data_IF_499102941540
#
_entry.id   IF_499102941540
#
_cell.length_a   1.000
_cell.length_b   1.000
_cell.length_c   1.000
_cell.angle_alpha   90.00
_cell.angle_beta   90.00
_cell.angle_gamma   90.00
#
_symmetry.space_group_name_H-M   'P 1'
#
loop_
_entity.id
_entity.type
_entity.pdbx_description
1 polymer ?
#
# COMPACT_ATOMS: atom_id res chain seq x y z
N UNK A 1 2.65 29.27 -41.33
CA UNK A 1 1.70 28.48 -39.84
C UNK A 1 2.46 27.12 -39.22
N UNK A 2 3.54 26.28 -38.82
CA UNK A 2 4.14 25.16 -38.80
C UNK A 2 3.68 24.79 -37.65
N UNK A 3 2.49 23.95 -37.18
CA UNK A 3 1.68 23.53 -35.76
C UNK A 3 2.95 22.55 -35.77
N UNK A 4 3.98 22.63 -34.80
CA UNK A 4 4.51 21.97 -34.11
C UNK A 4 4.09 21.21 -33.53
N UNK A 5 3.97 19.98 -33.93
CA UNK A 5 3.65 18.26 -33.58
C UNK A 5 4.59 18.38 -32.03
N UNK A 6 4.12 19.12 -31.16
CA UNK A 6 4.78 18.88 -29.78
C UNK A 6 4.72 16.93 -29.20
N UNK A 7 5.59 16.56 -29.43
CA UNK A 7 5.60 14.86 -29.42
C UNK A 7 5.37 15.06 -27.43
N UNK A 8 4.46 14.15 -27.10
CA UNK A 8 3.95 13.79 -25.71
C UNK A 8 5.10 13.64 -25.10
N UNK A 9 5.64 14.78 -24.64
CA UNK A 9 7.09 14.66 -23.65
C UNK A 9 6.59 13.09 -22.68
N UNK A 10 7.50 11.67 -22.96
CA UNK A 10 6.83 10.58 -22.63
C UNK A 10 8.23 10.92 -21.30
N UNK A 11 7.95 10.71 -20.21
CA UNK A 11 8.67 11.64 -18.80
C UNK A 11 9.89 10.21 -18.83
N UNK A 12 10.44 10.04 -19.31
CA UNK A 12 11.88 8.65 -19.19
C UNK A 12 12.26 8.32 -18.14
N UNK A 13 11.75 9.57 -17.06
CA UNK A 13 12.19 9.31 -15.59
C UNK A 13 11.55 8.82 -14.88
N UNK A 14 10.14 8.36 -15.27
CA UNK A 14 9.12 7.81 -14.45
C UNK A 14 8.48 8.82 -13.05
N UNK A 15 8.80 10.34 -13.62
CA UNK A 15 8.59 11.77 -12.88
C UNK A 15 6.75 11.34 -12.49
N UNK A 16 6.13 10.28 -11.75
CA UNK A 16 4.76 10.40 -11.99
C UNK A 16 4.13 10.99 -10.82
N UNK A 17 2.83 12.01 -10.59
CA UNK A 17 2.59 13.42 -10.18
C UNK A 17 1.76 12.24 -8.97
N UNK A 18 1.10 10.93 -9.05
CA UNK A 18 0.45 10.46 -8.47
C UNK A 18 0.54 9.40 -8.09
N UNK A 19 0.49 8.29 -6.52
CA UNK A 19 0.10 7.10 -6.34
C UNK A 19 -0.23 6.18 -7.73
N UNK A 20 -1.62 6.91 -7.86
CA UNK A 20 -2.27 5.90 -8.83
C UNK A 20 -1.89 6.29 -10.36
N UNK A 21 -1.35 7.07 -10.67
CA UNK A 21 -0.96 7.11 -12.02
C UNK A 21 0.55 6.36 -12.03
N UNK A 22 1.33 5.73 -10.93
CA UNK A 22 2.41 4.76 -11.09
C UNK A 22 1.70 3.75 -11.06
N UNK A 23 0.41 3.19 -10.04
CA UNK A 23 0.34 1.79 -10.52
C UNK A 23 -0.72 1.50 -11.90
N UNK A 24 -1.54 2.14 -12.21
CA UNK A 24 -2.19 2.41 -13.95
C UNK A 24 -0.46 1.91 -14.71
N UNK A 25 0.67 2.87 -14.37
CA UNK A 25 1.97 2.80 -15.24
C UNK A 25 2.30 1.01 -14.98
N UNK A 26 2.70 0.80 -13.96
CA UNK A 26 2.84 -0.16 -13.78
C UNK A 26 2.24 -1.69 -13.86
N UNK A 27 0.33 -1.67 -13.91
CA UNK A 27 -0.07 -2.65 -14.63
C UNK A 27 -0.24 -2.54 -15.80
N UNK A 28 0.11 -1.47 -17.06
CA UNK A 28 0.22 -1.44 -18.22
C UNK A 28 1.58 -1.69 -18.61
N UNK A 29 2.52 -1.56 -18.28
CA UNK A 29 3.67 -2.52 -18.28
C UNK A 29 3.83 -4.15 -18.01
N UNK A 30 3.03 -4.34 -17.64
CA UNK A 30 2.97 -6.20 -16.92
C UNK A 30 1.90 -6.58 -18.26
N UNK A 31 1.70 -5.93 -18.85
CA UNK A 31 0.53 -6.19 -20.10
C UNK A 31 1.48 -7.06 -21.18
N UNK A 32 3.01 -5.71 -20.85
CA UNK A 32 3.64 -6.72 -22.44
C UNK A 32 3.77 -7.80 -21.88
N UNK A 33 4.31 -8.67 -23.22
CA UNK A 33 4.60 -10.13 -23.46
C UNK A 33 5.63 -10.48 -22.41
N UNK A 34 6.89 -9.53 -22.93
CA UNK A 34 8.41 -9.61 -22.53
C UNK A 34 8.69 -9.74 -20.99
N UNK A 35 7.60 -8.56 -20.41
CA UNK A 35 7.55 -8.18 -19.08
C UNK A 35 6.56 -9.46 -17.60
N UNK A 36 5.35 -9.66 -18.92
CA UNK A 36 4.62 -10.52 -18.39
C UNK A 36 5.15 -11.75 -17.97
N UNK A 37 5.80 -12.51 -19.40
CA UNK A 37 6.86 -13.39 -19.33
C UNK A 37 8.00 -13.91 -17.36
N UNK A 38 8.75 -12.41 -17.43
CA UNK A 38 9.33 -12.65 -16.38
C UNK A 38 8.83 -12.31 -15.27
N UNK A 39 7.40 -11.98 -15.12
CA UNK A 39 7.10 -11.59 -14.05
C UNK A 39 6.53 -12.88 -13.73
N UNK A 40 5.91 -13.91 -14.74
CA UNK A 40 5.46 -15.39 -14.34
C UNK A 40 6.62 -15.99 -13.73
N UNK A 41 8.05 -16.11 -14.36
CA UNK A 41 9.11 -16.82 -14.06
C UNK A 41 9.16 -16.05 -12.78
N UNK A 42 9.22 -15.36 -12.11
CA UNK A 42 9.77 -14.64 -10.68
C UNK A 42 8.54 -15.22 -9.82
N UNK A 43 7.80 -14.78 -10.24
CA UNK A 43 6.46 -15.98 -9.53
C UNK A 43 6.68 -17.10 -9.48
N UNK A 44 6.74 -17.76 -10.51
CA UNK A 44 6.79 -19.47 -10.01
C UNK A 44 7.83 -19.83 -9.48
N UNK A 45 9.32 -19.09 -9.65
CA UNK A 45 10.52 -19.38 -8.96
C UNK A 45 10.13 -19.01 -7.54
N UNK A 46 9.57 -17.94 -6.92
CA UNK A 46 8.93 -17.11 -5.70
C UNK A 46 8.02 -18.67 -4.63
N UNK A 47 7.15 -18.96 -5.69
CA UNK A 47 5.55 -19.94 -5.08
C UNK A 47 5.95 -21.44 -5.63
N UNK A 48 6.44 -21.20 -4.87
CA UNK A 48 6.66 -23.56 -5.18
C UNK A 48 6.25 -24.06 -4.11
N UNK A 49 5.32 -24.62 -4.58
CA UNK A 49 4.35 -25.77 -3.85
C UNK A 49 4.66 -27.04 -4.61
N UNK A 50 4.86 -27.96 -3.34
CA UNK A 50 5.28 -29.29 -3.80
C UNK A 50 4.13 -30.20 -3.28
N UNK A 51 3.34 -31.20 -3.91
CA UNK A 51 2.40 -32.28 -3.30
C UNK A 51 2.01 -31.94 -2.08
N UNK A 52 3.08 -32.19 -1.34
CA UNK A 52 3.14 -32.08 0.38
C UNK A 52 3.25 -31.21 1.19
N UNK A 53 3.87 -30.02 0.12
CA UNK A 53 4.63 -28.77 1.16
C UNK A 53 3.63 -27.90 0.88
N UNK A 54 3.27 -26.66 2.17
CA UNK A 54 2.77 -25.46 1.63
C UNK A 54 4.16 -24.42 1.13
N UNK A 55 3.46 -23.68 0.25
CA UNK A 55 4.48 -22.81 -0.24
C UNK A 55 4.70 -21.51 0.73
N UNK A 56 4.47 -21.31 1.98
CA UNK A 56 4.54 -20.60 2.92
C UNK A 56 5.26 -21.54 4.49
N UNK A 57 6.39 -21.37 4.97
CA UNK A 57 5.81 -22.25 6.29
C UNK A 57 6.35 -20.79 7.33
N UNK A 58 5.77 -21.32 8.65
CA UNK A 58 6.35 -20.53 9.90
C UNK A 58 7.62 -21.20 10.57
N UNK A 59 8.34 -20.36 10.95
CA UNK A 59 9.57 -21.19 11.24
C UNK A 59 9.84 -20.66 12.99
N UNK A 60 9.76 -21.34 13.70
CA UNK A 60 9.49 -21.03 15.30
C UNK A 60 10.92 -21.59 16.22
N UNK A 61 12.04 -22.09 15.55
CA UNK A 61 12.91 -22.49 15.77
C UNK A 61 13.62 -21.92 17.16
N UNK A 62 14.29 -20.31 16.19
CA UNK A 62 14.58 -19.18 17.45
C UNK A 62 13.85 -18.64 18.91
N UNK A 63 12.40 -18.85 18.25
CA UNK A 63 11.13 -18.56 19.33
C UNK A 63 11.41 -19.39 21.00
N UNK A 64 11.91 -18.66 22.06
CA UNK A 64 11.74 -19.24 23.53
C UNK A 64 10.57 -18.90 23.83
N UNK A 65 9.89 -20.30 23.83
CA UNK A 65 8.88 -20.57 24.09
C UNK A 65 8.31 -22.07 24.34
N UNK A 66 7.06 -22.15 25.07
CA UNK A 66 6.62 -23.59 25.09
C UNK A 66 6.49 -23.75 24.08
N UNK A 67 6.26 -25.45 23.42
CA UNK A 67 5.90 -25.89 22.82
C UNK A 67 4.28 -25.97 22.21
N UNK A 68 3.82 -26.24 23.97
CA UNK A 68 2.31 -25.36 23.59
C UNK A 68 1.55 -24.06 23.09
N UNK A 69 2.80 -23.20 23.33
CA UNK A 69 2.65 -21.64 22.29
C UNK A 69 2.89 -21.32 21.15
N UNK A 70 3.99 -22.45 20.75
CA UNK A 70 4.26 -22.74 19.49
C UNK A 70 3.51 -23.65 18.24
N UNK A 71 2.59 -24.45 19.06
CA UNK A 71 2.03 -25.17 18.41
C UNK A 71 0.57 -23.97 17.74
N UNK A 72 -0.04 -23.23 18.93
CA UNK A 72 -0.84 -21.85 18.97
C UNK A 72 -0.53 -20.93 17.65
N UNK A 73 0.41 -21.14 17.56
CA UNK A 73 0.96 -19.94 16.73
C UNK A 73 1.09 -20.60 15.47
N UNK A 74 1.30 -21.74 15.14
CA UNK A 74 0.71 -22.53 14.09
C UNK A 74 -0.12 -22.58 13.42
N UNK A 75 -0.91 -23.13 14.27
CA UNK A 75 -2.90 -22.91 14.25
C UNK A 75 -3.27 -22.00 13.46
N UNK A 76 -3.35 -20.88 14.41
CA UNK A 76 -3.64 -18.85 13.82
C UNK A 76 -2.64 -19.13 12.46
N UNK A 77 -1.53 -19.25 12.22
CA UNK A 77 -0.96 -18.92 11.11
C UNK A 77 -1.53 -19.83 9.67
N UNK A 78 -1.78 -21.22 10.11
CA UNK A 78 -2.83 -22.00 8.89
C UNK A 78 -3.95 -21.72 9.07
N UNK A 79 -4.51 -20.90 10.19
CA UNK A 79 -6.02 -20.15 9.47
C UNK A 79 -5.78 -18.74 9.13
N UNK A 80 -4.97 -18.22 8.83
CA UNK A 80 -4.58 -16.93 8.12
C UNK A 80 -4.65 -17.42 6.66
N UNK A 81 -3.70 -18.67 6.60
CA UNK A 81 -3.44 -18.79 5.04
C UNK A 81 -4.86 -19.39 4.70
N UNK A 82 -5.53 -20.09 5.51
CA UNK A 82 -6.61 -20.72 4.64
C UNK A 82 -7.94 -19.48 5.02
N UNK A 83 -7.74 -18.55 5.50
CA UNK A 83 -8.78 -16.84 4.91
C UNK A 83 -8.47 -16.51 4.26
N UNK A 84 -7.03 -16.60 3.47
CA UNK A 84 -6.18 -15.99 2.25
C UNK A 84 -6.62 -16.63 0.97
N UNK A 85 -7.04 -18.29 1.28
CA UNK A 85 -7.28 -19.24 -0.09
C UNK A 85 -5.46 -19.43 0.00
N UNK A 86 -4.92 -19.42 0.25
CA UNK A 86 -3.30 -18.86 -0.40
C UNK A 86 -2.61 -20.35 -0.81
N UNK A 87 -3.47 -21.26 -0.57
CA UNK A 87 -3.01 -22.36 -1.20
C UNK A 87 -3.16 -22.33 -3.34
N UNK A 88 -4.17 -21.73 -3.14
CA UNK A 88 -5.22 -21.66 -4.93
C UNK A 88 -4.85 -19.87 -5.68
N UNK A 89 -4.43 -19.19 -4.36
CA UNK A 89 -4.61 -18.13 -4.74
C UNK A 89 -2.90 -17.17 -4.35
N UNK A 90 -1.59 -17.97 -4.04
CA UNK A 90 -0.50 -17.58 -3.77
C UNK A 90 0.13 -17.01 -5.59
N UNK A 91 -0.07 -17.31 -6.16
CA UNK A 91 0.65 -16.91 -7.16
C UNK A 91 -0.32 -15.37 -7.67
N UNK A 92 -1.89 -15.36 -7.36
CA UNK A 92 -2.18 -14.01 -7.98
C UNK A 92 -1.84 -12.76 -6.55
N UNK A 93 -1.40 -13.47 -5.56
CA UNK A 93 -1.35 -12.66 -4.81
C UNK A 93 -0.19 -11.67 -5.20
N UNK A 94 1.28 -12.89 -5.26
CA UNK A 94 2.56 -12.48 -5.10
C UNK A 94 2.50 -11.71 -6.39
N UNK A 95 1.89 -11.93 -7.14
CA UNK A 95 2.04 -10.87 -8.52
C UNK A 95 1.19 -9.82 -8.65
N UNK A 96 0.05 -9.81 -7.66
CA UNK A 96 -0.42 -8.59 -7.87
C UNK A 96 0.63 -7.35 -6.68
N UNK A 97 1.15 -8.12 -5.54
CA UNK A 97 2.00 -7.49 -5.23
C UNK A 97 3.36 -6.67 -5.27
N UNK A 98 3.98 -8.04 -6.56
CA UNK A 98 5.25 -7.49 -7.41
C UNK A 98 5.07 -6.34 -8.53
N UNK A 99 3.10 -6.78 -8.77
CA UNK A 99 3.00 -5.21 -9.76
C UNK A 99 2.83 -4.42 -9.27
N UNK A 100 1.42 -4.21 -7.85
CA UNK A 100 1.35 -2.84 -7.57
C UNK A 100 2.46 -2.24 -6.54
N UNK A 101 3.82 -2.89 -5.94
CA UNK A 101 4.15 -3.22 -5.16
C UNK A 101 3.67 -2.86 -3.72
N UNK A 102 2.12 -3.27 -3.58
CA UNK A 102 1.68 -3.30 -2.32
C UNK A 102 0.36 -3.77 -2.49
N UNK A 103 -0.28 -4.35 -1.35
CA UNK A 103 -1.43 -4.84 -1.40
C UNK A 103 -2.52 -4.39 -0.05
N UNK A 104 -3.34 -4.36 0.08
CA UNK A 104 -4.28 -4.27 1.19
C UNK A 104 -5.31 -5.30 1.18
N UNK A 105 -5.71 -5.55 2.28
CA UNK A 105 -6.89 -6.65 2.60
C UNK A 105 -8.07 -5.37 4.09
N UNK A 106 -8.76 -5.93 3.69
CA UNK A 106 -9.62 -4.95 4.81
C UNK A 106 -9.74 -6.48 5.89
N UNK A 107 -10.05 -6.74 7.09
CA UNK A 107 -9.97 -7.17 8.09
C UNK A 107 -11.49 -7.13 8.32
N UNK A 108 -11.91 -8.42 8.32
CA UNK A 108 -13.59 -8.22 8.63
C UNK A 108 -13.91 -9.08 10.64
N UNK A 109 -14.02 -8.65 11.32
CA UNK A 109 -14.50 -9.02 12.66
C UNK A 109 -15.93 -9.25 12.64
N UNK A 110 -16.15 -9.98 13.25
CA UNK A 110 -17.55 -9.77 14.28
C UNK A 110 -17.42 -9.24 15.54
N UNK A 111 -18.59 -8.26 15.10
CA UNK A 111 -19.00 -6.93 16.01
C UNK A 111 -19.64 -7.68 17.45
N UNK A 112 -20.46 -8.39 17.18
CA UNK A 112 -20.56 -9.43 17.96
C UNK A 112 -19.80 -9.89 19.15
N UNK A 113 -19.21 -10.89 18.43
CA UNK A 113 -18.05 -11.78 19.12
C UNK A 113 -16.51 -11.29 18.64
N UNK A 114 -16.23 -10.36 18.91
CA UNK A 114 -14.84 -10.21 18.63
C UNK A 114 -13.87 -10.75 19.25
N UNK A 115 -14.05 -11.95 19.71
CA UNK A 115 -13.23 -12.73 20.57
C UNK A 115 -12.58 -13.96 19.62
N UNK A 116 -13.84 -13.96 18.43
CA UNK A 116 -13.65 -15.61 17.46
C UNK A 116 -12.50 -14.72 16.32
N UNK A 117 -12.20 -13.24 16.53
CA UNK A 117 -11.14 -12.85 15.53
C UNK A 117 -11.75 -12.65 13.86
N UNK A 118 -10.48 -12.54 13.18
CA UNK A 118 -10.76 -12.17 12.19
C UNK A 118 -11.70 -13.58 11.06
N UNK A 119 -12.75 -13.01 10.61
CA UNK A 119 -13.37 -13.86 9.70
C UNK A 119 -13.34 -13.91 8.63
N UNK A 120 -12.52 -12.67 7.97
CA UNK A 120 -12.29 -12.71 6.66
C UNK A 120 -11.52 -11.96 6.20
N UNK A 121 -10.78 -11.65 5.01
CA UNK A 121 -9.81 -11.04 4.43
C UNK A 121 -10.00 -10.98 3.33
N UNK A 122 -10.61 -9.86 3.29
CA UNK A 122 -11.16 -9.21 2.02
C UNK A 122 -9.77 -8.32 1.14
N UNK A 123 -9.93 -8.61 -0.25
CA UNK A 123 -8.74 -7.99 -0.74
C UNK A 123 -9.59 -6.84 -1.30
N UNK A 124 -8.65 -5.85 -1.34
CA UNK A 124 -9.18 -4.25 -1.70
C UNK A 124 -7.69 -3.39 -3.23
N UNK A 125 -8.43 -3.32 -3.83
CA UNK A 125 -7.32 -3.10 -4.80
C UNK A 125 -7.04 -1.73 -4.84
N UNK A 126 -5.37 -1.77 -5.02
CA UNK A 126 -4.80 -0.48 -4.82
C UNK A 126 -5.24 0.93 -5.34
N UNK A 127 -5.55 0.53 -6.79
CA UNK A 127 -6.28 1.66 -7.23
C UNK A 127 -7.35 3.02 -6.39
N UNK A 128 -8.05 1.99 -5.45
CA UNK A 128 -9.23 2.46 -4.44
C UNK A 128 -8.54 2.87 -3.26
N UNK A 129 -7.52 2.46 -2.67
CA UNK A 129 -7.20 2.51 -1.47
C UNK A 129 -6.04 3.93 -1.55
N UNK A 130 -6.48 4.58 -0.41
CA UNK A 130 -4.99 5.93 -0.26
C UNK A 130 -4.55 6.03 1.28
N UNK A 131 -3.68 5.64 1.73
CA UNK A 131 -3.14 5.80 2.63
C UNK A 131 -2.71 7.64 3.07
N UNK A 132 -3.12 7.89 4.14
CA UNK A 132 -2.85 9.03 4.86
C UNK A 132 -2.45 9.53 6.08
N UNK A 133 -1.33 9.69 6.16
CA UNK A 133 -0.96 10.74 7.69
C UNK A 133 -0.59 11.98 7.80
N UNK A 134 -1.36 12.58 8.65
CA UNK A 134 -1.60 13.73 8.89
C UNK A 134 -0.87 14.79 10.18
N UNK A 135 -0.40 15.27 10.23
CA UNK A 135 -0.28 15.63 11.22
C UNK A 135 -1.58 16.32 12.19
N UNK A 136 -2.10 16.18 13.25
CA UNK A 136 -2.89 17.29 13.52
C UNK A 136 -2.07 18.72 14.17
N UNK A 137 -2.67 19.79 13.68
CA UNK A 137 -2.37 21.05 14.01
C UNK A 137 -2.78 20.91 15.01
N UNK A 138 -2.39 21.30 16.62
CA UNK A 138 -3.11 21.70 17.41
C UNK A 138 -4.24 23.25 17.65
N UNK A 139 -5.47 23.22 17.19
CA UNK A 139 -5.94 24.49 17.10
C UNK A 139 -5.75 25.49 17.94
N UNK A 140 -4.65 26.26 17.69
CA UNK A 140 -4.12 27.16 18.95
C UNK A 140 -5.41 28.23 18.78
N UNK A 141 -5.85 28.13 20.16
CA UNK A 141 -6.66 28.94 20.78
C UNK A 141 -6.01 30.46 20.79
N UNK A 142 -6.87 31.55 19.70
CA UNK A 142 -6.17 32.43 19.94
C UNK A 142 -6.07 33.41 21.00
N UNK A 143 -6.58 32.55 22.19
CA UNK A 143 -6.02 33.15 23.53
C UNK A 143 -4.79 33.04 23.86
N UNK A 144 -3.78 32.09 23.24
CA UNK A 144 -2.68 31.49 23.66
C UNK A 144 -1.56 31.89 22.80
N UNK A 145 -2.04 32.79 21.99
CA UNK A 145 -1.29 33.85 21.22
C UNK A 145 -0.89 34.64 21.82
N UNK A 146 -2.01 35.49 22.51
CA UNK A 146 -1.65 36.66 23.64
C UNK A 146 -0.99 36.64 24.71
N UNK A 147 -1.20 35.68 24.82
CA UNK A 147 -0.12 34.60 26.18
C UNK A 147 1.38 34.19 26.13
N UNK A 148 1.54 34.28 24.84
CA UNK A 148 3.16 33.68 24.66
C UNK A 148 3.74 35.19 24.23
N UNK A 149 2.88 36.38 24.10
CA UNK A 149 3.63 37.66 23.93
C UNK A 149 3.88 37.94 25.44
N UNK A 150 3.73 37.77 26.48
CA UNK A 150 3.27 37.80 28.26
C UNK A 150 5.02 37.18 29.31
N UNK A 151 4.84 36.17 28.40
CA UNK A 151 5.75 34.74 28.63
C UNK A 151 6.95 34.67 28.43
N UNK A 152 8.23 35.89 28.46
CA UNK A 152 9.49 35.65 28.55
C UNK A 152 10.01 34.25 29.21
N UNK A 153 9.56 33.14 29.65
CA UNK A 153 10.17 32.25 30.35
C UNK A 153 9.32 30.89 29.76
N UNK A 154 8.79 30.36 28.57
CA UNK A 154 8.44 29.62 28.35
C UNK A 154 9.77 28.63 28.20
N UNK A 155 10.20 27.43 28.71
CA UNK A 155 11.16 26.42 29.11
C UNK A 155 11.21 25.76 27.98
N UNK A 156 12.40 25.97 26.89
CA UNK A 156 12.51 25.56 25.50
C UNK A 156 12.75 24.32 25.16
N UNK A 157 11.87 23.50 26.07
CA UNK A 157 11.92 21.99 26.64
C UNK A 157 10.59 21.42 26.08
N UNK A 158 9.37 22.20 26.18
CA UNK A 158 8.13 21.63 25.44
C UNK A 158 8.15 21.36 24.17
N UNK A 159 9.03 20.97 23.77
CA UNK A 159 8.65 20.19 22.42
C UNK A 159 7.79 19.05 22.69
N UNK A 160 6.89 19.36 22.55
CA UNK A 160 5.37 18.75 22.49
C UNK A 160 5.47 18.06 20.82
N UNK A 161 5.66 17.07 20.86
CA UNK A 161 5.46 15.64 19.66
C UNK A 161 4.31 15.94 19.19
N UNK A 162 4.08 16.40 17.56
CA UNK A 162 2.68 16.37 17.11
C UNK A 162 1.89 15.22 16.90
N UNK A 163 0.79 15.08 17.53
CA UNK A 163 0.04 14.24 17.02
C UNK A 163 -0.01 13.61 15.72
N UNK A 164 0.03 12.55 15.28
CA UNK A 164 0.04 11.82 13.96
C UNK A 164 -1.29 11.09 13.92
N UNK A 165 -2.08 11.64 13.24
CA UNK A 165 -3.36 10.36 12.87
C UNK A 165 -2.85 9.78 10.96
N UNK A 166 -3.47 8.56 11.10
CA UNK A 166 -3.59 7.56 10.02
C UNK A 166 -4.31 7.12 9.74
N UNK A 167 -5.39 6.90 8.47
CA UNK A 167 -6.14 6.16 8.08
C UNK A 167 -6.00 5.95 6.67
N UNK A 168 -7.04 4.95 5.86
CA UNK A 168 -6.78 4.50 4.89
C UNK A 168 -8.22 5.67 4.21
N UNK A 169 -8.37 6.05 2.91
CA UNK A 169 -9.56 5.88 2.14
C UNK A 169 -9.71 5.52 1.24
N UNK A 170 -10.86 4.97 1.40
CA UNK A 170 -11.25 3.83 0.30
C UNK A 170 -12.54 4.80 -0.58
N UNK A 171 -12.23 4.76 -1.67
CA UNK A 171 -13.14 4.86 -3.08
C UNK A 171 -13.32 3.96 -3.98
N UNK A 172 -14.83 4.03 -4.22
CA UNK A 172 -15.19 2.22 -4.65
C UNK A 172 -14.91 2.85 -6.89
N UNK A 173 -14.85 4.22 -6.58
CA UNK A 173 -14.96 4.86 -8.55
C UNK A 173 -13.72 5.37 -8.86
N UNK A 174 -12.76 5.22 -7.67
CA UNK A 174 -11.35 4.94 -8.08
C UNK A 174 -10.83 6.74 -7.34
N UNK A 175 -9.45 6.49 -6.77
CA UNK A 175 -9.41 8.19 -5.89
C UNK A 175 -9.30 9.37 -6.99
N UNK A 176 -9.06 9.30 -7.63
CA UNK A 176 -9.05 11.01 -8.46
C UNK A 176 -10.17 10.79 -9.18
N UNK A 177 -10.42 12.12 -8.88
CA UNK A 177 -11.42 12.76 -9.92
C UNK A 177 -10.48 13.59 -11.64
N UNK A 178 -11.17 12.91 -12.25
CA UNK A 178 -11.15 12.97 -13.97
C UNK A 178 -11.12 14.70 -13.95
N UNK A 179 -10.05 15.69 -13.76
CA UNK A 179 -9.41 16.81 -14.56
C UNK A 179 -10.68 17.88 -14.17
N UNK A 180 -11.12 18.01 -13.35
CA UNK A 180 -12.04 19.14 -13.16
C UNK A 180 -11.67 19.58 -11.36
N UNK A 181 -10.86 20.40 -11.25
CA UNK A 181 -10.77 20.99 -9.68
C UNK A 181 -11.73 21.77 -8.74
N UNK A 182 -12.73 21.48 -9.80
CA UNK A 182 -14.68 22.35 -9.26
C UNK A 182 -15.68 21.53 -8.82
N UNK A 183 -15.26 20.03 -9.03
CA UNK A 183 -16.45 18.95 -8.44
C UNK A 183 -15.61 18.62 -7.50
N UNK A 184 -15.17 19.57 -6.01
CA UNK A 184 -14.20 18.84 -4.64
C UNK A 184 -15.46 18.61 -3.39
N UNK A 185 -16.43 18.22 -3.74
CA UNK A 185 -17.71 18.28 -2.82
C UNK A 185 -18.02 16.69 -3.07
N UNK A 186 -17.80 15.82 -3.82
CA UNK A 186 -19.05 14.40 -3.86
C UNK A 186 -17.96 13.45 -3.86
N UNK A 187 -16.62 13.67 -3.87
CA UNK A 187 -15.33 12.34 -3.55
C UNK A 187 -14.55 12.12 -2.47
N UNK A 188 -15.46 12.82 -1.08
CA UNK A 188 -14.95 12.12 -0.20
C UNK A 188 -15.14 10.48 0.24
N UNK A 189 -14.07 9.67 -0.41
CA UNK A 189 -14.05 8.04 0.17
C UNK A 189 -14.41 8.28 1.63
N UNK A 190 -14.66 6.94 1.83
CA UNK A 190 -15.10 6.26 3.24
C UNK A 190 -13.30 6.17 4.03
N UNK A 191 -13.57 7.09 5.28
CA UNK A 191 -12.46 6.66 5.74
C UNK A 191 -12.27 5.44 6.48
N UNK A 192 -11.21 4.42 6.61
CA UNK A 192 -11.17 3.65 7.29
C UNK A 192 -10.03 3.92 8.41
N UNK A 193 -10.37 2.86 9.76
CA UNK A 193 -9.37 2.82 10.53
C UNK A 193 -7.99 2.23 10.19
N UNK A 194 -6.73 2.31 10.39
CA UNK A 194 -5.48 2.26 10.35
C UNK A 194 -5.18 0.42 10.51
N UNK A 195 -6.06 0.09 12.28
CA UNK A 195 -6.21 -1.45 12.46
C UNK A 195 -6.94 -2.20 12.00
N UNK A 196 -8.01 -1.45 11.20
CA UNK A 196 -9.37 -1.98 9.89
C UNK A 196 -8.57 -2.76 9.11
N UNK A 197 -7.10 -2.70 8.20
CA UNK A 197 -6.53 -2.58 7.14
C UNK A 197 -5.32 -3.26 7.35
N UNK A 198 -5.20 -4.16 6.57
CA UNK A 198 -3.44 -4.90 6.31
C UNK A 198 -3.22 -4.47 5.50
N UNK A 199 -1.44 -3.67 5.74
CA UNK A 199 -1.20 -3.34 4.39
C UNK A 199 0.01 -3.72 4.18
N UNK A 200 0.69 -4.35 3.09
CA UNK A 200 1.76 -4.60 2.59
C UNK A 200 2.64 -3.95 1.44
N UNK A 201 3.99 -3.40 1.84
CA UNK A 201 4.14 -2.94 0.57
C UNK A 201 5.79 -3.87 0.55
N UNK A 202 6.00 -3.36 -0.80
CA UNK A 202 7.59 -3.47 -1.44
C UNK A 202 8.96 -3.48 -0.60
N UNK A 203 8.52 -2.54 0.31
CA UNK A 203 9.55 -1.66 0.64
C UNK A 203 10.69 -0.62 -0.07
N UNK A 204 10.34 -0.49 -0.79
CA UNK A 204 10.91 0.22 -2.01
C UNK A 204 10.39 1.79 -1.99
N UNK A 205 10.89 2.77 -1.99
CA UNK A 205 10.48 4.06 -1.36
C UNK A 205 10.95 5.31 -2.34
N UNK A 206 10.17 5.88 -2.76
CA UNK A 206 10.89 6.90 -3.80
C UNK A 206 11.11 8.30 -2.65
N UNK A 207 12.12 8.48 -2.47
CA UNK A 207 13.29 9.34 -1.60
C UNK A 207 12.81 10.92 -1.75
N UNK A 208 12.16 11.60 -2.79
CA UNK A 208 11.97 12.54 -3.14
C UNK A 208 10.38 13.00 -2.37
N UNK A 209 9.41 11.63 -2.96
CA UNK A 209 7.88 12.07 -2.18
C UNK A 209 7.13 10.95 -1.49
N UNK A 210 8.16 10.11 -1.05
CA UNK A 210 7.96 9.33 0.31
C UNK A 210 6.30 7.80 -0.75
N UNK A 211 6.30 8.02 -1.80
CA UNK A 211 5.90 6.58 -2.46
C UNK A 211 5.80 5.62 -2.53
N UNK A 212 5.43 4.63 -2.15
CA UNK A 212 5.54 2.99 -2.41
C UNK A 212 5.83 2.74 -4.01
N UNK A 213 6.92 2.19 -4.29
CA UNK A 213 7.53 1.72 -5.51
C UNK A 213 7.23 0.33 -5.62
N UNK A 214 6.65 0.22 -7.45
CA UNK A 214 6.94 -1.35 -6.98
C UNK A 214 8.61 -1.87 -7.90
N UNK A 215 8.26 -3.31 -7.66
CA UNK A 215 9.82 -4.17 -8.55
C UNK A 215 9.93 -3.22 -9.96
N UNK A 216 8.64 -3.49 -10.95
CA UNK A 216 8.63 -2.86 -11.74
C UNK A 216 9.25 -1.68 -12.12
N UNK A 217 9.36 -0.79 -11.20
CA UNK A 217 10.11 0.67 -11.37
C UNK A 217 11.25 1.09 -11.90
N UNK A 218 12.08 0.17 -11.84
CA UNK A 218 13.34 0.30 -12.19
C UNK A 218 13.38 -0.28 -13.46
N UNK A 219 11.98 -0.74 -14.63
CA UNK A 219 12.32 -1.47 -15.67
C UNK A 219 11.40 -0.48 -16.68
N UNK A 220 11.01 0.62 -16.11
CA UNK A 220 9.90 1.81 -16.65
C UNK A 220 10.59 1.96 -17.66
N UNK A 221 12.32 2.94 -17.78
CA UNK A 221 12.66 3.46 -18.70
C UNK A 221 13.51 2.39 -19.77
N UNK A 222 13.75 1.49 -19.59
CA UNK A 222 14.42 0.28 -20.83
C UNK A 222 12.96 -0.03 -21.66
N UNK A 223 12.13 -0.48 -21.05
CA UNK A 223 10.23 -0.92 -21.31
C UNK A 223 9.88 0.53 -22.17
N UNK A 224 9.81 1.64 -21.87
CA UNK A 224 9.90 2.74 -23.03
C UNK A 224 10.75 3.10 -23.54
N UNK A 225 11.79 2.68 -24.13
CA UNK A 225 12.60 2.59 -24.85
C UNK A 225 12.38 1.30 -25.72
N UNK A 226 12.23 0.25 -25.83
CA UNK A 226 11.69 -0.70 -26.58
C UNK A 226 10.28 -0.43 -27.23
N UNK A 227 9.41 0.21 -26.63
CA UNK A 227 8.21 0.76 -27.45
C UNK A 227 8.16 1.81 -28.52
N UNK A 228 9.57 2.72 -28.42
CA UNK A 228 9.94 3.68 -29.45
C UNK A 228 10.83 3.05 -30.42
N UNK A 229 11.20 1.46 -30.41
CA UNK A 229 11.69 0.86 -31.86
C UNK A 229 10.49 0.40 -32.58
#
# INVERSE_FOLDING_TARGET
>A
MSSGFFGQYVDIEGVYRTEFELIKRYREMALHPETDSAIEDIVNEAIVSDSNDSPVEIELSNLNASDGIKNKIRKEFKYILDLLDFDKKAHEIYRNWYVDGRLYYHKIIDLKNPHEGIQELRYIDAMKMRYIRKQKKKKEDRLSQAQRLTNANSNPMDYEFPEIEEYFIYNPKSVYPTGNPQMTGASQGIKIAKDAITYCSSGLVDRNKGNTLSYLHKAIKSLNQLRMI
#
